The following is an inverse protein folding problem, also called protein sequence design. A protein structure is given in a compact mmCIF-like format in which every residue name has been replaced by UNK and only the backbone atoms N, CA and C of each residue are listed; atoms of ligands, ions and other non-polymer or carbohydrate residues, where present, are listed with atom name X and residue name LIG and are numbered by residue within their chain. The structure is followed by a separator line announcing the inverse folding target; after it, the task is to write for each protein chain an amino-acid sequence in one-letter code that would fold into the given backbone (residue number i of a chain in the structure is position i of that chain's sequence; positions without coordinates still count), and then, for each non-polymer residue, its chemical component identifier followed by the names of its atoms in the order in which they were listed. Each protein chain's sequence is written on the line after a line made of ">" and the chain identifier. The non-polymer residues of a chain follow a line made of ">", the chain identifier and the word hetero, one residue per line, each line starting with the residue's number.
data_IF_951433662348
#
_entry.id   IF_951433662348
#
_cell.length_a   1.000
_cell.length_b   1.000
_cell.length_c   1.000
_cell.angle_alpha   90.00
_cell.angle_beta   90.00
_cell.angle_gamma   90.00
#
_symmetry.space_group_name_H-M   'P 1'
#
loop_
_entity.id
_entity.type
_entity.pdbx_description
1 polymer ?
#
# COMPACT_ATOMS: atom_id res chain seq x y z
N UNK A 1 -10.60 -22.87 27.26
CA UNK A 1 -9.60 -23.69 26.70
C UNK A 1 -8.97 -22.24 26.24
N UNK A 2 -7.93 -22.24 26.83
CA UNK A 2 -7.27 -20.64 26.28
C UNK A 2 -6.25 -21.17 24.86
N UNK A 3 -6.65 -20.53 24.33
CA UNK A 3 -5.86 -20.58 22.70
C UNK A 3 -4.88 -20.48 22.96
N UNK A 4 -3.58 -21.37 23.05
CA UNK A 4 -2.02 -20.98 22.82
C UNK A 4 -1.81 -20.39 22.04
N UNK A 5 -1.67 -19.09 21.57
CA UNK A 5 -0.96 -18.01 20.80
C UNK A 5 -0.16 -18.86 19.71
N UNK A 6 -0.34 -19.27 18.80
CA UNK A 6 0.80 -20.09 18.10
C UNK A 6 2.12 -19.07 17.83
N UNK A 7 2.99 -19.85 18.22
CA UNK A 7 4.62 -19.16 18.15
C UNK A 7 4.80 -18.62 16.79
N UNK A 8 4.33 -19.24 15.87
CA UNK A 8 4.68 -19.87 14.56
C UNK A 8 5.05 -17.95 14.16
N UNK A 9 3.93 -16.81 14.13
CA UNK A 9 4.14 -15.34 14.11
C UNK A 9 5.57 -14.78 14.50
N UNK A 10 5.75 -14.87 15.98
CA UNK A 10 7.17 -14.79 17.13
C UNK A 10 8.13 -14.85 16.33
N UNK A 11 8.22 -16.11 15.95
CA UNK A 11 9.35 -16.76 15.53
C UNK A 11 9.66 -16.04 13.72
N UNK A 12 8.62 -16.21 13.34
CA UNK A 12 9.21 -15.07 12.01
C UNK A 12 9.48 -13.99 12.21
N UNK A 13 8.58 -13.56 12.86
CA UNK A 13 9.72 -11.87 13.16
C UNK A 13 10.83 -11.68 14.04
N UNK A 14 10.78 -12.70 14.33
CA UNK A 14 12.33 -13.01 15.09
C UNK A 14 13.49 -13.43 13.60
N UNK A 15 12.89 -13.87 13.06
CA UNK A 15 13.97 -14.95 12.04
C UNK A 15 14.53 -13.94 10.98
N UNK A 16 13.09 -13.21 10.36
CA UNK A 16 13.05 -12.16 9.90
C UNK A 16 13.90 -11.08 9.89
N UNK A 17 14.15 -10.90 11.46
CA UNK A 17 15.01 -9.64 12.14
C UNK A 17 16.37 -9.89 12.19
N UNK A 18 16.82 -11.42 12.17
CA UNK A 18 17.93 -12.11 12.00
C UNK A 18 18.52 -11.76 10.59
N UNK A 19 17.99 -12.21 9.58
CA UNK A 19 18.11 -12.36 8.14
C UNK A 19 18.93 -10.93 7.51
N UNK A 20 17.50 -9.45 8.06
CA UNK A 20 17.46 -8.31 7.87
C UNK A 20 19.04 -7.78 8.38
N UNK A 21 19.22 -7.99 9.68
CA UNK A 21 21.27 -8.22 10.08
C UNK A 21 21.76 -8.75 9.32
N UNK A 22 21.79 -9.88 8.79
CA UNK A 22 22.87 -10.88 8.21
C UNK A 22 23.09 -9.85 6.81
N UNK A 23 22.22 -9.46 6.28
CA UNK A 23 22.43 -8.41 5.10
C UNK A 23 23.25 -6.94 5.26
N UNK A 24 22.84 -6.81 6.18
CA UNK A 24 23.67 -5.47 6.75
C UNK A 24 25.06 -5.07 7.34
N UNK A 25 25.21 -6.19 8.37
CA UNK A 25 26.04 -7.21 9.49
C UNK A 25 28.06 -6.67 8.79
N UNK A 26 28.18 -7.09 7.78
CA UNK A 26 29.26 -6.78 6.88
C UNK A 26 29.61 -5.54 6.17
N UNK A 27 28.43 -4.81 5.88
CA UNK A 27 28.69 -3.86 4.91
C UNK A 27 28.39 -2.35 5.86
N UNK A 28 27.92 -2.01 7.06
CA UNK A 28 27.53 -1.22 7.79
C UNK A 28 27.50 -1.09 8.95
N UNK A 29 27.38 -0.08 9.79
CA UNK A 29 27.80 0.01 11.01
C UNK A 29 26.00 0.15 11.82
N UNK A 30 25.18 -0.64 12.19
CA UNK A 30 24.01 -0.31 12.59
C UNK A 30 23.01 -0.88 13.83
N UNK A 31 22.15 -0.12 14.29
CA UNK A 31 21.70 -0.57 15.55
C UNK A 31 20.12 -0.73 14.72
N UNK A 32 19.30 -1.90 16.13
CA UNK A 32 17.90 -2.36 15.44
C UNK A 32 17.27 -2.10 16.95
N UNK A 33 16.15 -1.79 17.12
CA UNK A 33 15.03 -1.42 17.95
C UNK A 33 13.97 -2.38 17.48
N UNK A 34 13.58 -2.99 18.37
CA UNK A 34 12.68 -4.44 18.42
C UNK A 34 11.70 -3.50 19.42
N UNK A 35 10.30 -2.98 18.95
CA UNK A 35 9.46 -2.05 19.51
C UNK A 35 8.33 -2.45 19.51
N UNK A 36 7.80 -3.67 19.47
CA UNK A 36 6.44 -4.07 20.19
C UNK A 36 4.87 -2.94 20.98
N UNK A 37 5.87 -1.67 20.84
CA UNK A 37 5.27 -0.54 21.52
C UNK A 37 4.58 0.11 20.79
N UNK A 38 3.52 0.19 20.21
CA UNK A 38 2.39 1.37 19.81
C UNK A 38 3.02 2.94 19.95
N UNK A 39 3.55 3.16 21.23
CA UNK A 39 3.96 4.55 21.71
C UNK A 39 5.01 5.04 20.95
N UNK A 40 5.86 5.00 20.09
CA UNK A 40 6.82 5.06 19.99
C UNK A 40 7.02 5.67 18.29
N UNK A 41 6.81 4.23 17.53
CA UNK A 41 6.82 4.75 15.93
C UNK A 41 5.35 4.06 15.51
N UNK A 42 3.92 3.66 16.17
CA UNK A 42 2.89 3.46 15.73
C UNK A 42 3.24 1.77 15.41
N UNK A 43 2.03 1.36 14.54
CA UNK A 43 2.00 0.11 13.72
C UNK A 43 3.13 0.20 12.34
N UNK A 44 4.20 1.15 12.61
CA UNK A 44 5.16 0.43 11.53
C UNK A 44 6.30 -0.24 11.89
N UNK A 45 6.31 -0.55 13.54
CA UNK A 45 7.67 -1.19 14.28
C UNK A 45 7.56 -2.68 14.49
N UNK A 46 7.00 -3.18 13.56
CA UNK A 46 7.71 -4.80 14.22
C UNK A 46 8.97 -4.95 14.15
N UNK A 47 9.97 -4.33 13.28
CA UNK A 47 10.85 -3.82 13.07
C UNK A 47 11.47 -2.79 12.86
N UNK A 48 12.67 -2.57 13.76
CA UNK A 48 13.14 -0.66 13.10
C UNK A 48 14.73 -0.66 12.88
N UNK A 49 15.21 -0.75 11.69
CA UNK A 49 16.24 -0.57 11.48
C UNK A 49 16.96 0.86 11.07
N UNK A 50 18.29 1.21 12.10
CA UNK A 50 19.26 2.64 11.66
C UNK A 50 20.69 1.78 11.57
N UNK A 51 20.92 2.43 9.69
CA UNK A 51 22.03 2.61 9.50
C UNK A 51 22.48 3.25 9.98
N UNK A 52 24.02 3.62 10.21
CA UNK A 52 24.79 4.59 10.94
C UNK A 52 25.70 4.93 9.79
N UNK A 53 26.33 6.17 9.64
CA UNK A 53 27.74 6.97 9.10
C UNK A 53 28.75 5.87 9.30
N UNK A 54 29.44 5.25 8.66
CA UNK A 54 30.61 4.81 8.53
C UNK A 54 31.30 6.07 8.25
N UNK A 55 32.38 5.94 9.36
CA UNK A 55 33.57 7.07 9.63
C UNK A 55 34.67 7.64 8.63
N UNK A 56 34.46 6.04 7.77
CA UNK A 56 35.36 5.87 6.39
C UNK A 56 35.06 5.45 5.13
N UNK A 57 33.65 5.92 4.83
CA UNK A 57 32.79 5.43 3.92
C UNK A 57 31.93 6.58 4.12
N UNK A 58 31.98 7.21 2.87
CA UNK A 58 30.56 8.40 2.61
C UNK A 58 29.21 7.59 2.22
N UNK A 59 29.08 7.37 3.40
CA UNK A 59 27.46 6.43 3.58
C UNK A 59 26.48 6.93 4.43
N UNK A 60 25.31 7.29 3.70
CA UNK A 60 24.52 7.99 4.66
C UNK A 60 23.46 7.25 5.48
N UNK A 61 23.67 7.94 7.11
CA UNK A 61 22.43 7.36 8.11
C UNK A 61 20.80 7.41 7.27
N UNK A 62 20.47 5.82 7.54
CA UNK A 62 19.00 5.52 6.62
C UNK A 62 18.83 4.70 7.85
N UNK A 63 17.29 4.95 8.22
CA UNK A 63 16.50 4.98 8.46
C UNK A 63 15.33 3.36 7.82
N UNK A 64 14.98 2.87 8.72
CA UNK A 64 14.06 1.76 7.67
C UNK A 64 12.79 1.27 8.80
N UNK A 65 11.78 1.11 8.16
CA UNK A 65 10.79 0.44 8.94
C UNK A 65 10.04 -0.70 8.13
N UNK A 66 10.01 -1.97 9.00
CA UNK A 66 9.17 -2.78 8.40
C UNK A 66 8.29 -3.86 9.56
N UNK A 67 7.09 -4.09 8.58
CA UNK A 67 5.83 -4.70 9.36
C UNK A 67 5.80 -6.20 8.58
N UNK A 68 5.79 -7.13 8.99
CA UNK A 68 6.07 -8.75 8.80
C UNK A 68 4.25 -9.20 9.24
N UNK A 69 3.78 -9.59 7.98
CA UNK A 69 2.52 -10.51 7.95
C UNK A 69 2.81 -12.12 7.59
N UNK A 70 2.13 -12.64 8.16
CA UNK A 70 2.18 -14.01 8.03
C UNK A 70 0.63 -14.52 7.92
N UNK A 71 0.94 -15.36 6.86
CA UNK A 71 -0.72 -16.28 6.74
C UNK A 71 -0.84 -17.82 7.36
N UNK A 72 -1.29 -18.53 7.89
CA UNK A 72 -1.01 -19.94 7.67
C UNK A 72 -1.06 -21.02 6.92
N UNK A 73 -1.92 -20.66 5.89
CA UNK A 73 -2.50 -20.64 4.73
C UNK A 73 -1.36 -20.76 3.32
N UNK A 74 -0.53 -21.13 2.76
CA UNK A 74 0.55 -20.35 1.86
C UNK A 74 0.22 -20.52 0.25
N UNK A 75 -1.24 -21.30 0.32
CA UNK A 75 -1.93 -20.98 -1.12
C UNK A 75 -2.92 -19.34 -1.08
N UNK A 76 -2.86 -18.72 -0.05
CA UNK A 76 -3.74 -17.42 0.10
C UNK A 76 -3.08 -16.49 -1.12
N UNK A 77 -3.21 -16.40 -2.01
CA UNK A 77 -2.86 -14.58 -2.52
C UNK A 77 -3.06 -13.52 -2.18
N UNK A 78 -2.68 -12.00 -1.85
CA UNK A 78 -3.04 -11.07 -1.33
C UNK A 78 -3.57 -10.28 -2.78
N UNK A 79 -5.06 -9.88 -2.93
CA UNK A 79 -5.64 -9.40 -3.67
C UNK A 79 -5.46 -7.65 -3.38
N UNK A 80 -5.58 -6.94 -4.49
CA UNK A 80 -5.27 -5.46 -4.15
C UNK A 80 -6.08 -4.66 -3.43
N UNK A 81 -7.31 -5.33 -3.44
CA UNK A 81 -8.76 -4.58 -1.98
C UNK A 81 -7.58 -5.34 -0.86
N UNK A 82 -6.98 -6.63 -0.87
CA UNK A 82 -6.61 -6.88 0.68
C UNK A 82 -5.62 -5.90 0.91
N UNK A 83 -4.96 -5.34 0.08
CA UNK A 83 -3.61 -4.35 0.05
C UNK A 83 -4.49 -2.73 0.64
N UNK A 84 -5.25 -2.42 0.01
CA UNK A 84 -6.28 -1.69 0.45
C UNK A 84 -7.39 -1.36 1.58
N UNK A 85 -7.52 -2.39 2.48
CA UNK A 85 -8.67 -2.52 3.27
C UNK A 85 -8.19 -1.60 4.44
N UNK A 86 -9.07 -0.93 4.64
CA UNK A 86 -8.82 -0.16 5.57
C UNK A 86 -8.53 -0.57 7.09
N UNK A 87 -8.98 -1.93 7.53
CA UNK A 87 -8.19 -2.00 8.72
C UNK A 87 -7.30 -2.70 8.61
N UNK A 88 -7.04 -3.01 7.43
CA UNK A 88 -5.21 -4.18 7.56
C UNK A 88 -4.80 -3.29 5.84
N UNK A 89 -3.16 -3.32 6.01
CA UNK A 89 -2.49 -3.02 5.07
C UNK A 89 -2.22 -1.67 4.64
N UNK A 90 -2.24 -1.09 3.42
CA UNK A 90 -1.73 0.40 3.43
C UNK A 90 -2.48 1.56 4.10
N UNK A 91 -3.77 1.14 3.85
CA UNK A 91 -4.44 2.36 5.07
C UNK A 91 -4.02 2.61 6.48
N UNK A 92 -4.15 1.69 6.52
CA UNK A 92 -3.20 1.11 8.59
C UNK A 92 -1.60 1.94 8.52
N UNK A 93 -0.94 1.33 7.20
CA UNK A 93 0.46 2.39 7.48
C UNK A 93 0.30 3.62 6.44
N UNK A 94 -0.14 4.10 6.29
CA UNK A 94 -0.25 5.61 6.24
C UNK A 94 -0.64 6.27 7.24
N UNK A 95 -1.24 5.69 7.95
CA UNK A 95 -1.91 6.28 9.56
C UNK A 95 -1.14 6.24 10.38
N UNK A 96 -0.69 5.16 10.53
CA UNK A 96 0.90 4.82 10.86
C UNK A 96 1.87 5.74 10.83
N UNK A 97 2.20 5.93 9.49
CA UNK A 97 3.35 7.55 9.22
C UNK A 97 2.78 8.22 9.59
N UNK A 98 1.51 9.10 9.42
CA UNK A 98 0.73 9.52 9.84
C UNK A 98 1.52 10.39 11.37
N UNK A 99 1.16 9.36 11.96
CA UNK A 99 1.34 9.58 13.33
C UNK A 99 2.94 9.90 13.60
N UNK A 100 3.65 9.24 12.94
CA UNK A 100 5.09 8.96 13.30
C UNK A 100 5.70 10.12 12.89
N UNK A 101 5.45 10.56 11.79
CA UNK A 101 5.80 12.06 11.12
C UNK A 101 5.51 13.19 12.12
N UNK A 102 4.43 12.97 12.86
CA UNK A 102 4.40 14.08 13.86
C UNK A 102 4.81 13.61 15.55
N UNK A 103 5.32 12.74 15.58
CA UNK A 103 6.30 11.85 16.92
C UNK A 103 7.39 12.72 16.83
N UNK A 104 7.54 12.60 18.24
CA UNK A 104 9.48 13.26 18.62
C UNK A 104 10.31 12.51 17.88
N UNK A 105 10.42 11.33 17.79
CA UNK A 105 10.85 10.05 16.52
C UNK A 105 11.44 10.58 15.38
N UNK A 106 10.56 11.06 14.83
CA UNK A 106 10.07 11.56 13.81
C UNK A 106 11.87 13.00 13.31
N UNK A 107 11.72 13.74 14.45
CA UNK A 107 12.55 15.35 14.32
C UNK A 107 13.58 14.84 15.04
N UNK A 108 13.80 13.16 15.40
CA UNK A 108 15.91 12.44 16.29
C UNK A 108 16.24 11.87 15.21
N UNK A 109 14.54 10.81 14.48
CA UNK A 109 15.24 10.34 13.03
C UNK A 109 14.95 10.55 11.91
N UNK A 110 14.30 10.97 11.31
CA UNK A 110 14.41 12.03 10.20
C UNK A 110 13.16 11.00 9.68
N UNK A 111 13.25 11.30 8.04
CA UNK A 111 12.02 10.29 7.16
C UNK A 111 13.18 9.19 6.94
N UNK A 112 12.16 8.02 6.91
CA UNK A 112 12.90 6.47 6.13
C UNK A 112 13.24 6.64 5.15
N UNK A 113 13.98 5.73 4.71
CA UNK A 113 14.45 5.49 3.47
C UNK A 113 13.92 4.67 2.91
N UNK A 114 13.42 3.67 3.31
CA UNK A 114 12.38 2.49 3.06
C UNK A 114 11.13 2.16 4.54
N UNK A 115 10.18 1.94 3.60
CA UNK A 115 8.97 1.31 4.94
C UNK A 115 8.40 0.23 3.86
N UNK A 116 8.64 -0.68 4.49
CA UNK A 116 8.53 -2.08 3.77
C UNK A 116 7.53 -3.35 4.63
N UNK A 117 6.63 -3.57 3.83
CA UNK A 117 5.64 -4.54 4.08
C UNK A 117 6.15 -6.29 3.59
N UNK A 118 6.27 -6.78 4.53
CA UNK A 118 6.83 -8.74 4.38
C UNK A 118 5.66 -9.22 4.10
N UNK A 119 6.11 -10.12 3.83
CA UNK A 119 4.42 -11.42 3.28
C UNK A 119 4.80 -12.92 3.18
N UNK A 120 4.52 -13.51 3.49
CA UNK A 120 4.75 -14.77 3.35
C UNK A 120 3.49 -14.97 1.76
N UNK A 121 2.68 -14.52 1.90
CA UNK A 121 1.66 -14.43 0.81
C UNK A 121 2.18 -14.11 -0.76
N UNK A 122 1.81 -14.86 -1.74
CA UNK A 122 2.18 -14.25 -2.94
C UNK A 122 1.52 -13.48 -3.33
N UNK A 123 1.29 -12.29 -4.51
CA UNK A 123 0.38 -11.34 -4.83
C UNK A 123 -0.53 -12.70 -6.09
N UNK A 124 -1.93 -11.70 -6.11
CA UNK A 124 -2.83 -12.73 -6.69
C UNK A 124 -2.34 -12.22 -8.55
N UNK A 125 -2.63 -13.15 -9.87
CA UNK A 125 -2.01 -12.62 -10.72
C UNK A 125 -2.53 -11.25 -11.39
N UNK A 126 -4.07 -10.85 -11.34
CA UNK A 126 -4.36 -9.73 -11.39
C UNK A 126 -3.82 -8.43 -10.35
N UNK A 127 -3.38 -8.45 -8.86
CA UNK A 127 -2.64 -7.65 -8.26
C UNK A 127 -0.95 -7.56 -8.89
N UNK A 128 -0.83 -8.55 -9.25
CA UNK A 128 0.97 -8.88 -9.97
C UNK A 128 0.90 -7.93 -11.26
N UNK A 129 -0.19 -7.80 -12.10
CA UNK A 129 -0.36 -7.06 -13.42
C UNK A 129 -0.35 -5.37 -13.07
N UNK A 130 -1.00 -5.55 -12.25
CA UNK A 130 -0.90 -4.19 -11.85
C UNK A 130 0.12 -3.60 -11.54
N UNK A 131 0.50 -4.68 -10.57
CA UNK A 131 2.05 -3.92 -9.79
C UNK A 131 3.69 -3.59 -10.35
N UNK A 132 3.78 -4.58 -11.39
CA UNK A 132 4.69 -4.75 -12.39
C UNK A 132 5.38 -3.91 -12.90
N UNK A 133 4.02 -3.12 -13.87
CA UNK A 133 4.36 -1.41 -13.98
C UNK A 133 5.32 -0.62 -13.37
N UNK A 134 5.29 -0.99 -12.17
CA UNK A 134 5.98 0.02 -10.71
C UNK A 134 6.73 -0.31 -10.45
N UNK A 135 7.97 -1.61 -10.76
CA UNK A 135 8.87 -1.99 -10.35
C UNK A 135 9.87 -1.17 -9.95
N UNK A 136 10.49 -0.63 -8.44
CA UNK A 136 11.37 0.36 -8.24
C UNK A 136 12.70 -0.17 -8.37
N UNK A 137 13.77 0.57 -9.16
CA UNK A 137 14.96 0.28 -10.08
C UNK A 137 16.23 -0.08 -9.18
N UNK A 138 16.04 0.61 -7.99
CA UNK A 138 17.22 -0.43 -6.85
C UNK A 138 17.13 0.33 -5.07
N UNK A 139 16.81 -0.90 -4.53
CA UNK A 139 16.25 -0.52 -2.92
C UNK A 139 17.81 -0.96 -2.56
N UNK A 140 17.67 -0.11 -1.44
CA UNK A 140 19.22 -0.19 -0.35
C UNK A 140 19.18 -1.87 0.38
N UNK A 141 18.17 -1.99 0.65
CA UNK A 141 18.08 -3.48 0.78
C UNK A 141 17.50 -4.69 -0.12
N UNK A 142 18.72 -5.33 -0.49
CA UNK A 142 18.13 -6.41 -1.66
C UNK A 142 18.25 -7.67 -1.17
N UNK A 143 17.58 -8.23 -1.18
CA UNK A 143 17.34 -9.80 -0.61
C UNK A 143 17.34 -10.79 -1.43
N UNK A 144 18.65 -11.43 -0.90
CA UNK A 144 19.21 -12.62 -1.36
C UNK A 144 18.59 -13.65 -1.76
N UNK A 145 17.21 -14.24 -1.13
CA UNK A 145 16.49 -15.26 -1.41
C UNK A 145 15.50 -15.35 -2.51
N UNK A 146 15.87 -16.03 -3.75
CA UNK A 146 15.49 -16.17 -5.18
C UNK A 146 14.04 -16.24 -5.32
N UNK A 147 13.51 -16.87 -3.89
CA UNK A 147 11.33 -17.27 -3.88
C UNK A 147 11.14 -15.50 -3.47
N UNK A 148 11.70 -14.66 -3.15
CA UNK A 148 11.42 -13.39 -2.49
C UNK A 148 11.11 -12.51 -3.54
N UNK A 149 9.97 -12.15 -4.13
CA UNK A 149 9.75 -10.97 -4.85
C UNK A 149 9.50 -9.34 -4.65
N UNK A 150 10.04 -8.47 -5.18
CA UNK A 150 10.63 -7.14 -4.36
C UNK A 150 8.58 -6.57 -5.09
N UNK A 151 7.72 -5.80 -4.80
CA UNK A 151 7.08 -4.88 -5.77
C UNK A 151 7.05 -3.13 -5.42
N UNK A 152 6.60 -2.30 -5.84
CA UNK A 152 6.15 -1.24 -5.20
C UNK A 152 4.88 -0.62 -6.26
N UNK A 153 3.80 0.52 -5.38
CA UNK A 153 3.05 0.90 -5.96
C UNK A 153 3.23 2.85 -6.02
N UNK A 154 4.26 3.24 -7.20
CA UNK A 154 4.86 4.06 -7.37
C UNK A 154 3.47 5.42 -7.86
N UNK A 155 2.37 4.17 -8.46
CA UNK A 155 1.19 5.30 -9.55
C UNK A 155 0.26 5.21 -8.06
N UNK A 156 0.78 5.69 -6.93
CA UNK A 156 -0.66 5.71 -5.75
C UNK A 156 -2.32 6.22 -6.16
N UNK A 157 -2.43 7.24 -7.24
CA UNK A 157 -3.16 7.95 -8.36
C UNK A 157 -4.46 6.40 -8.33
N UNK A 158 -3.45 5.73 -8.88
CA UNK A 158 -3.63 4.20 -9.92
C UNK A 158 -4.49 3.24 -8.83
N UNK A 159 -4.28 3.24 -7.59
CA UNK A 159 -4.99 2.54 -6.05
C UNK A 159 -6.23 3.15 -6.24
N UNK A 160 -6.64 4.27 -6.02
CA UNK A 160 -7.25 5.09 -5.87
C UNK A 160 -8.49 5.22 -6.85
N UNK A 161 -7.86 4.87 -8.44
CA UNK A 161 -8.42 4.64 -10.21
C UNK A 161 -8.96 3.31 -10.05
N UNK A 162 -8.31 2.27 -8.73
CA UNK A 162 -8.95 1.13 -8.59
C UNK A 162 -9.79 0.64 -7.85
N UNK A 163 -10.05 1.41 -6.62
CA UNK A 163 -11.20 1.57 -5.75
C UNK A 163 -12.41 2.34 -6.37
N UNK A 164 -12.26 3.57 -6.82
CA UNK A 164 -13.32 4.17 -7.66
C UNK A 164 -14.30 3.53 -8.74
N UNK A 165 -12.76 2.01 -9.34
CA UNK A 165 -13.43 1.59 -10.74
C UNK A 165 -13.84 0.28 -10.17
N UNK A 166 -13.83 -0.42 -8.92
CA UNK A 166 -14.17 -1.08 -8.30
C UNK A 166 -16.06 -0.96 -8.05
N UNK A 167 -15.76 0.28 -7.25
CA UNK A 167 -17.33 0.68 -7.14
C UNK A 167 -18.41 1.14 -7.75
N UNK A 168 -17.60 1.44 -9.79
CA UNK A 168 -18.49 1.85 -10.41
C UNK A 168 -18.25 0.00 -11.16
N UNK A 169 -17.52 -0.47 -11.34
CA UNK A 169 -18.00 -1.67 -11.85
C UNK A 169 -18.92 -2.44 -10.86
N UNK A 170 -19.16 -2.40 -9.54
CA UNK A 170 -20.22 -2.72 -8.79
C UNK A 170 -22.14 -2.45 -9.18
N UNK A 171 -22.07 -1.21 -9.71
CA UNK A 171 -23.12 -0.60 -10.25
C UNK A 171 -23.33 -1.30 -11.79
N UNK A 172 -22.14 -1.47 -12.74
CA UNK A 172 -22.69 -1.84 -13.99
C UNK A 172 -22.79 -3.55 -13.86
N UNK A 173 -22.74 -4.24 -12.68
CA UNK A 173 -23.11 -5.53 -12.39
C UNK A 173 -24.55 -5.99 -12.09
N UNK A 174 -25.86 -6.63 -12.91
CA UNK A 174 -26.81 -7.28 -12.75
C UNK A 174 -27.28 -7.51 -11.26
N UNK A 175 -26.70 -7.68 -10.69
CA UNK A 175 -26.99 -8.29 -9.04
C UNK A 175 -26.74 -7.10 -7.65
N UNK A 176 -27.56 -6.70 -7.08
CA UNK A 176 -27.64 -5.68 -6.01
C UNK A 176 -26.74 -6.19 -5.11
N UNK A 177 -25.52 -5.93 -4.91
CA UNK A 177 -24.62 -6.01 -3.50
C UNK A 177 -24.72 -5.15 -2.89
N UNK A 178 -24.82 -5.18 -0.96
CA UNK A 178 -25.27 -4.86 0.00
C UNK A 178 -24.29 -3.48 -0.08
N UNK A 179 -25.26 -2.47 0.29
CA UNK A 179 -24.61 -1.11 0.35
C UNK A 179 -23.53 -1.01 1.19
N UNK A 180 -22.48 -0.82 0.87
CA UNK A 180 -21.01 -0.10 1.10
C UNK A 180 -20.97 0.94 1.98
N UNK A 181 -20.27 1.06 3.19
CA UNK A 181 -20.39 2.21 3.98
C UNK A 181 -19.66 3.72 2.72
N UNK A 182 -20.37 4.70 3.38
CA UNK A 182 -20.32 5.68 2.92
C UNK A 182 -18.64 5.92 2.60
N UNK A 183 -18.19 5.90 1.18
CA UNK A 183 -17.09 6.32 0.80
C UNK A 183 -16.40 7.71 1.48
N UNK A 184 -15.39 7.68 2.10
CA UNK A 184 -14.39 8.85 1.90
C UNK A 184 -14.32 9.83 0.48
N UNK A 185 -14.89 10.82 0.08
CA UNK A 185 -14.77 11.31 -1.15
C UNK A 185 -13.85 11.92 -1.51
N UNK A 186 -12.36 11.84 -2.26
CA UNK A 186 -11.26 12.01 -2.74
C UNK A 186 -11.29 11.19 -4.16
N UNK A 187 -11.18 12.46 -4.93
CA UNK A 187 -10.64 12.13 -6.88
C UNK A 187 -9.19 13.42 -6.24
N UNK A 188 -7.97 13.00 -6.80
CA UNK A 188 -7.26 13.85 -7.05
C UNK A 188 -7.68 14.72 -8.49
N UNK A 189 -6.87 16.02 -8.43
CA UNK A 189 -7.37 16.70 -9.83
C UNK A 189 -6.97 16.77 -11.06
N UNK A 190 -6.17 15.88 -11.39
CA UNK A 190 -5.41 15.36 -12.50
C UNK A 190 -6.69 14.13 -12.72
N UNK A 191 -7.15 13.37 -11.54
CA UNK A 191 -8.33 12.23 -11.83
C UNK A 191 -9.44 13.23 -12.49
N UNK A 192 -9.86 13.42 -11.45
CA UNK A 192 -10.64 14.74 -11.51
C UNK A 192 -11.61 15.21 -13.35
N UNK A 193 -10.39 15.95 -13.70
CA UNK A 193 -10.07 16.62 -15.14
C UNK A 193 -10.57 15.60 -16.12
N UNK A 194 -9.91 14.29 -15.85
CA UNK A 194 -9.78 13.32 -16.59
C UNK A 194 -11.34 12.57 -16.73
N UNK A 195 -12.29 12.84 -15.59
CA UNK A 195 -13.25 11.72 -15.39
C UNK A 195 -14.27 12.84 -16.11
N UNK A 196 -13.98 14.45 -15.80
CA UNK A 196 -14.89 15.03 -16.39
C UNK A 196 -14.84 15.41 -18.01
N UNK A 197 -13.24 15.12 -18.40
CA UNK A 197 -13.20 15.46 -20.17
C UNK A 197 -13.16 14.21 -20.87
N UNK A 198 -12.65 13.00 -20.41
CA UNK A 198 -12.31 12.25 -21.12
C UNK A 198 -13.25 10.45 -21.50
N UNK A 199 -13.71 10.94 -20.09
CA UNK A 199 -14.24 9.38 -19.38
C UNK A 199 -15.82 9.41 -19.27
N UNK A 200 -16.28 10.54 -19.15
CA UNK A 200 -17.65 10.08 -18.87
C UNK A 200 -18.34 11.69 -19.51
N UNK A 201 -19.37 11.13 -19.90
CA UNK A 201 -20.14 12.61 -20.75
C UNK A 201 -21.34 12.24 -20.35
N UNK A 202 -22.40 13.81 -20.39
CA UNK A 202 -23.80 13.76 -19.74
C UNK A 202 -24.47 13.03 -20.90
N UNK A 203 -25.64 12.09 -20.19
CA UNK A 203 -26.60 11.34 -20.93
C UNK A 203 -27.83 12.81 -22.08
N UNK A 204 -28.15 12.48 -23.03
CA UNK A 204 -28.91 13.31 -23.33
C UNK A 204 -30.32 13.22 -22.24
N UNK A 205 -31.00 13.92 -21.96
CA UNK A 205 -31.75 13.79 -20.85
C UNK A 205 -33.07 13.81 -21.30
N UNK A 206 -33.71 12.03 -21.73
CA UNK A 206 -35.07 12.08 -22.07
C UNK A 206 -35.96 13.24 -20.93
N UNK A 207 -36.43 14.02 -21.60
CA UNK A 207 -37.58 15.38 -20.83
C UNK A 207 -38.89 14.40 -20.14
N UNK A 208 -38.59 13.50 -19.51
CA UNK A 208 -40.10 12.84 -19.12
C UNK A 208 -40.04 12.89 -17.08
N UNK A 209 -41.19 13.26 -16.71
CA UNK A 209 -41.62 12.91 -14.87
C UNK A 209 -40.67 14.73 -14.06
N UNK A 210 -41.41 15.30 -13.72
CA UNK A 210 -41.51 15.97 -12.48
C UNK A 210 -41.08 15.76 -11.33
N UNK A 211 -40.26 15.01 -11.30
CA UNK A 211 -39.52 14.49 -10.06
C UNK A 211 -38.04 14.49 -10.12
N UNK A 212 -37.37 15.68 -9.42
CA UNK A 212 -35.83 15.93 -9.20
C UNK A 212 -35.12 15.36 -10.20
N UNK A 213 -34.95 16.09 -11.65
CA UNK A 213 -33.81 15.69 -12.35
C UNK A 213 -32.57 15.22 -12.04
N UNK A 214 -32.38 13.82 -12.10
CA UNK A 214 -31.34 13.19 -11.66
C UNK A 214 -30.36 13.52 -12.58
N UNK A 215 -29.75 14.25 -13.07
CA UNK A 215 -28.04 14.01 -14.31
C UNK A 215 -27.70 13.12 -14.58
N UNK A 216 -27.85 12.59 -15.92
CA UNK A 216 -27.24 10.81 -16.20
C UNK A 216 -26.13 11.30 -16.98
N UNK A 217 -25.23 10.31 -16.65
CA UNK A 217 -23.96 10.23 -17.83
C UNK A 217 -23.92 9.15 -17.89
N UNK A 218 -22.71 9.33 -19.02
CA UNK A 218 -22.46 7.31 -19.70
C UNK A 218 -21.01 7.34 -20.18
N UNK A 219 -20.48 6.82 -20.31
CA UNK A 219 -18.89 6.08 -20.69
C UNK A 219 -18.75 7.26 -22.08
N UNK A 220 -17.93 8.01 -22.49
CA UNK A 220 -17.47 7.97 -23.49
C UNK A 220 -17.21 7.20 -24.48
N UNK A 221 -17.28 7.13 -25.92
CA UNK A 221 -16.93 6.24 -26.94
C UNK A 221 -15.69 5.98 -26.70
N UNK A 222 -14.57 6.94 -26.99
CA UNK A 222 -13.30 7.20 -27.10
C UNK A 222 -12.70 6.40 -25.47
N UNK A 223 -12.98 6.81 -24.65
CA UNK A 223 -12.78 5.81 -23.40
C UNK A 223 -13.02 4.47 -23.26
N UNK A 224 -14.60 3.71 -23.82
CA UNK A 224 -14.62 2.38 -24.24
C UNK A 224 -13.25 1.96 -25.64
N UNK A 225 -13.67 2.75 -26.39
CA UNK A 225 -12.75 2.32 -27.40
C UNK A 225 -10.96 2.32 -27.23
N UNK A 226 -10.38 2.99 -26.03
CA UNK A 226 -9.62 3.25 -25.81
C UNK A 226 -8.54 3.76 -26.84
N UNK A 227 -9.29 5.47 -27.32
CA UNK A 227 -8.43 6.25 -28.19
C UNK A 227 -6.77 6.25 -27.92
N UNK A 228 -6.53 6.39 -29.04
CA UNK A 228 -4.88 6.87 -28.15
C UNK A 228 -4.72 8.40 -28.00
N UNK A 229 -5.82 8.97 -28.33
CA UNK A 229 -5.83 10.74 -27.60
C UNK A 229 -6.67 10.66 -26.38
N UNK A 230 -6.54 9.38 -26.05
CA UNK A 230 -6.80 9.34 -24.22
C UNK A 230 -5.31 9.67 -23.30
N UNK A 231 -5.42 10.71 -22.17
CA UNK A 231 -4.55 10.94 -21.49
C UNK A 231 -4.40 9.57 -20.65
N UNK A 232 -2.86 9.69 -20.23
CA UNK A 232 -2.37 8.77 -19.15
C UNK A 232 -3.18 7.94 -18.52
N UNK A 233 -3.67 9.42 -17.74
CA UNK A 233 -4.51 9.16 -16.49
C UNK A 233 -5.69 8.46 -16.90
N UNK A 234 -6.36 8.71 -18.13
CA UNK A 234 -7.27 7.93 -18.42
C UNK A 234 -7.24 6.83 -19.05
N UNK A 235 -6.06 6.67 -19.52
CA UNK A 235 -5.64 5.66 -20.04
C UNK A 235 -5.13 4.49 -18.45
N UNK A 236 -4.53 4.64 -17.72
CA UNK A 236 -4.24 3.93 -16.59
C UNK A 236 -6.06 3.36 -16.09
N UNK A 237 -6.91 4.51 -15.47
CA UNK A 237 -8.73 4.42 -15.30
C UNK A 237 -9.06 3.19 -15.85
N UNK A 238 -9.21 3.39 -16.96
CA UNK A 238 -9.74 2.04 -17.88
C UNK A 238 -9.02 1.01 -17.57
N UNK A 239 -7.79 0.71 -17.29
CA UNK A 239 -7.04 -0.54 -17.09
C UNK A 239 -7.54 -0.59 -15.77
N UNK A 240 -7.82 0.18 -14.54
CA UNK A 240 -8.48 -0.50 -13.48
C UNK A 240 -9.89 -0.71 -13.59
N UNK A 241 -10.59 0.22 -14.69
CA UNK A 241 -11.92 -0.09 -14.69
C UNK A 241 -12.43 -1.86 -15.42
N UNK A 242 -11.09 -2.53 -16.49
CA UNK A 242 -11.55 -3.60 -16.74
C UNK A 242 -10.83 -4.54 -15.66
N UNK A 243 -10.02 -4.73 -15.01
CA UNK A 243 -9.48 -5.17 -13.86
C UNK A 243 -10.61 -5.24 -12.69
N UNK A 244 -11.17 -3.81 -12.57
CA UNK A 244 -12.12 -3.97 -11.71
C UNK A 244 -13.76 -5.06 -12.04
N UNK A 245 -14.32 -4.93 -13.52
CA UNK A 245 -15.09 -5.46 -13.78
C UNK A 245 -14.87 -7.23 -13.51
N UNK A 246 -13.57 -7.41 -13.93
CA UNK A 246 -12.84 -8.62 -14.28
C UNK A 246 -12.83 -9.75 -12.68
N UNK A 247 -12.55 -8.91 -11.72
CA UNK A 247 -12.49 -9.31 -10.31
C UNK A 247 -14.08 -9.26 -9.82
N UNK A 248 -15.40 -9.06 -10.84
CA UNK A 248 -16.15 -9.81 -10.35
C UNK A 248 -16.56 -11.03 -10.75
N UNK A 249 -16.21 -11.44 -11.98
CA UNK A 249 -16.67 -12.46 -12.07
C UNK A 249 -15.81 -14.18 -11.61
N UNK A 250 -16.62 -14.77 -11.83
CA UNK A 250 -15.80 -15.99 -10.43
C UNK A 250 -15.04 -17.02 -11.31
N UNK A 251 -14.78 -16.86 -13.02
CA UNK A 251 -14.30 -17.82 -13.99
C UNK A 251 -12.80 -16.08 -14.18
N UNK A 252 -11.80 -17.14 -14.04
CA UNK A 252 -10.41 -15.73 -14.14
C UNK A 252 -10.28 -16.25 -15.84
N UNK A 253 -10.83 -16.73 -16.35
CA UNK A 253 -10.67 -17.29 -17.87
C UNK A 253 -11.76 -15.99 -19.13
N UNK A 254 -13.08 -15.50 -18.17
CA UNK A 254 -14.07 -14.38 -18.60
C UNK A 254 -13.36 -13.34 -18.67
N UNK A 255 -13.06 -12.27 -19.86
CA UNK A 255 -13.10 -11.20 -20.30
C UNK A 255 -14.19 -10.48 -20.00
N UNK A 256 -13.99 -9.41 -19.35
CA UNK A 256 -15.37 -8.02 -19.27
C UNK A 256 -15.40 -7.59 -20.67
N UNK A 257 -16.47 -7.54 -21.33
CA UNK A 257 -16.46 -7.01 -22.15
C UNK A 257 -16.69 -5.34 -22.32
N UNK A 258 -15.79 -4.50 -22.32
CA UNK A 258 -16.37 -3.16 -21.78
C UNK A 258 -17.07 -2.45 -23.04
N UNK A 259 -17.09 -2.72 -24.01
CA UNK A 259 -18.04 -2.35 -25.17
C UNK A 259 -19.87 -3.13 -25.12
N UNK A 260 -20.10 -3.47 -24.29
CA UNK A 260 -21.65 -3.82 -23.56
C UNK A 260 -21.78 -2.37 -22.82
N UNK A 261 -21.05 -1.79 -22.09
CA UNK A 261 -21.24 -0.52 -21.72
C UNK A 261 -22.08 0.85 -22.65
N UNK A 262 -21.79 0.47 -24.10
CA UNK A 262 -22.52 1.56 -25.06
C UNK A 262 -23.18 2.17 -24.36
N UNK A 263 -24.28 1.39 -23.98
CA UNK A 263 -25.70 1.97 -24.18
C UNK A 263 -26.37 1.96 -22.11
N UNK A 264 -25.28 2.29 -21.70
CA UNK A 264 -25.30 2.34 -20.15
C UNK A 264 -26.08 3.83 -19.70
N UNK A 265 -26.57 4.15 -18.84
CA UNK A 265 -26.93 5.55 -18.24
C UNK A 265 -26.42 5.43 -16.64
N UNK A 266 -25.72 6.28 -16.18
CA UNK A 266 -25.31 6.16 -14.63
C UNK A 266 -25.88 7.05 -14.19
N UNK A 267 -26.47 7.26 -13.00
CA UNK A 267 -26.98 8.71 -12.01
C UNK A 267 -25.36 9.27 -11.69
N UNK A 268 -25.11 10.70 -12.15
CA UNK A 268 -24.00 11.70 -11.64
C UNK A 268 -23.75 11.48 -10.07
N UNK A 269 -24.49 11.40 -9.46
CA UNK A 269 -24.56 10.86 -8.12
C UNK A 269 -24.00 9.64 -7.74
N UNK A 270 -23.32 8.80 -8.65
CA UNK A 270 -22.34 7.61 -8.55
C UNK A 270 -20.94 7.60 -8.39
N UNK A 271 -20.32 8.67 -9.70
CA UNK A 271 -19.20 9.50 -9.75
C UNK A 271 -18.72 10.35 -9.14
N UNK A 272 -19.66 10.82 -8.20
CA UNK A 272 -19.19 12.14 -7.36
C UNK A 272 -18.85 13.12 -8.68
N UNK A 273 -19.25 13.34 -9.35
CA UNK A 273 -19.11 14.68 -10.47
C UNK A 273 -20.26 15.73 -9.93
N UNK A 274 -19.78 16.46 -8.97
CA UNK A 274 -20.95 17.54 -9.39
C UNK A 274 -21.38 18.03 -10.29
N UNK A 275 -22.42 18.81 -10.47
CA UNK A 275 -22.93 19.69 -12.05
C UNK A 275 -22.06 20.73 -11.92
N UNK A 276 -20.91 20.67 -12.70
CA UNK A 276 -20.56 22.12 -13.26
C UNK A 276 -20.71 22.78 -13.46
N UNK A 277 -21.61 23.68 -12.94
CA UNK A 277 -22.52 24.90 -13.45
C UNK A 277 -21.74 26.35 -13.64
N UNK A 278 -20.64 25.77 -14.06
CA UNK A 278 -19.21 27.26 -14.18
C UNK A 278 -18.20 26.39 -15.04
N UNK A 279 -17.75 26.96 -16.38
CA UNK A 279 -17.14 26.30 -17.81
C UNK A 279 -15.31 26.39 -16.88
N UNK A 280 -15.31 26.31 -15.57
CA UNK A 280 -13.85 25.97 -14.28
C UNK A 280 -14.05 24.30 -14.04
N UNK A 281 -13.15 23.81 -14.27
CA UNK A 281 -12.70 22.46 -13.79
C UNK A 281 -12.22 22.72 -11.89
N UNK A 282 -13.96 22.04 -10.86
CA UNK A 282 -13.42 22.40 -9.65
C UNK A 282 -12.40 21.53 -9.47
N UNK A 283 -11.43 22.44 -8.93
CA UNK A 283 -10.08 22.06 -8.25
C UNK A 283 -10.30 21.15 -6.86
N UNK A 284 -10.44 20.10 -7.19
CA UNK A 284 -10.69 18.94 -6.39
C UNK A 284 -9.32 18.52 -5.44
N UNK A 285 -8.97 19.32 -4.46
CA UNK A 285 -7.11 18.32 -3.37
C UNK A 285 -7.38 17.35 -3.25
N UNK A 286 -6.58 16.47 -3.49
CA UNK A 286 -6.72 14.78 -2.78
C UNK A 286 -5.98 15.33 -1.36
N UNK A 287 -7.11 14.72 -0.50
CA UNK A 287 -6.65 15.05 0.46
C UNK A 287 -6.63 13.27 1.58
N UNK A 288 -6.18 12.83 2.16
CA UNK A 288 -6.21 11.32 2.76
C UNK A 288 -5.87 11.33 4.30
N UNK A 289 -6.69 11.01 5.06
CA UNK A 289 -6.24 11.24 6.17
C UNK A 289 -4.96 12.22 6.90
N UNK A 290 -5.33 13.76 6.21
CA UNK A 290 -4.01 14.03 6.51
C UNK A 290 -3.15 14.73 5.76
N UNK A 291 -3.06 13.53 4.53
CA UNK A 291 -1.92 13.78 3.97
C UNK A 291 -2.19 14.29 2.58
N UNK A 292 -1.30 15.52 2.15
CA UNK A 292 -1.82 15.73 0.39
C UNK A 292 -1.07 15.25 -0.46
N UNK A 293 -1.07 15.66 -1.62
CA UNK A 293 -0.62 14.82 -3.02
C UNK A 293 1.10 14.63 -2.82
N UNK A 294 1.67 15.69 -2.52
CA UNK A 294 3.09 15.17 -2.22
C UNK A 294 3.28 14.49 -1.30
N UNK A 295 2.98 14.38 0.21
CA UNK A 295 3.10 13.80 1.38
C UNK A 295 2.81 12.03 0.75
N UNK A 296 1.74 12.03 0.13
CA UNK A 296 1.34 10.55 -0.62
C UNK A 296 2.68 10.14 -1.95
N UNK A 297 2.90 11.16 -2.61
CA UNK A 297 3.65 10.74 -3.31
C UNK A 297 5.49 10.71 -2.92
N UNK A 298 5.47 10.52 -1.87
CA UNK A 298 6.60 10.85 -1.28
C UNK A 298 6.29 9.11 0.08
N UNK A 299 5.27 9.12 0.35
CA UNK A 299 4.67 7.94 0.90
C UNK A 299 5.23 6.52 0.00
N UNK A 300 4.40 6.28 -0.81
CA UNK A 300 4.14 5.86 -1.80
C UNK A 300 5.47 5.21 -2.43
N UNK A 301 6.46 6.26 -2.83
CA UNK A 301 7.44 6.11 -3.84
C UNK A 301 8.42 5.18 -2.28
N UNK A 302 8.41 5.32 -1.09
CA UNK A 302 9.20 4.52 0.09
C UNK A 302 8.63 3.67 0.46
N UNK A 303 7.22 2.91 -0.12
CA UNK A 303 6.38 1.67 0.76
C UNK A 303 7.03 0.87 -0.26
N UNK A 304 7.35 -0.22 -0.20
CA UNK A 304 7.97 -0.86 -1.17
C UNK A 304 7.10 -2.42 -0.23
N UNK A 305 6.59 -3.72 -1.02
CA UNK A 305 6.17 -4.86 -0.58
C UNK A 305 7.06 -5.93 -1.10
N UNK A 306 7.85 -6.47 -0.05
CA UNK A 306 8.22 -8.02 -0.49
C UNK A 306 7.06 -9.40 -0.24
N UNK A 307 7.14 -10.28 -1.13
CA UNK A 307 6.40 -11.29 -1.42
C UNK A 307 6.76 -12.40 -1.06
N UNK A 308 6.21 -13.45 -0.74
CA UNK A 308 6.67 -14.95 -0.90
C UNK A 308 7.97 -15.12 -0.14
N UNK A 309 8.05 -14.54 1.15
CA UNK A 309 9.64 -14.49 2.13
C UNK A 309 8.76 -15.86 2.77
N UNK A 310 9.93 -16.68 2.49
CA UNK A 310 10.24 -17.35 3.18
C UNK A 310 10.14 -17.54 4.72
N UNK A 311 9.46 -18.84 5.22
CA UNK A 311 9.56 -19.12 7.08
C UNK A 311 10.13 -20.02 7.39
N UNK A 312 10.23 -20.26 8.66
CA UNK A 312 10.78 -21.79 9.56
C UNK A 312 12.23 -22.26 8.90
N UNK A 313 12.46 -23.27 8.22
CA UNK A 313 13.45 -24.12 8.37
C UNK A 313 14.26 -23.09 6.73
N UNK A 314 13.47 -22.94 5.80
CA UNK A 314 14.07 -21.66 4.71
C UNK A 314 14.56 -20.61 4.80
N UNK A 315 14.03 -20.06 5.57
CA UNK A 315 14.83 -18.82 6.49
C UNK A 315 15.73 -18.93 7.37
N UNK A 316 15.88 -19.69 8.15
CA UNK A 316 17.30 -19.93 8.80
C UNK A 316 18.42 -20.87 8.12
N UNK A 317 18.22 -21.58 6.67
CA UNK A 317 18.83 -22.13 5.51
C UNK A 317 19.52 -20.89 5.07
N UNK A 318 18.66 -19.90 5.00
CA UNK A 318 18.89 -18.71 3.96
C UNK A 318 19.94 -17.45 5.06
N UNK A 319 19.60 -17.74 6.42
CA UNK A 319 20.68 -16.69 7.43
C UNK A 319 21.47 -17.86 7.58
N UNK A 320 21.65 -18.79 8.40
CA UNK A 320 23.14 -19.73 8.04
C UNK A 320 23.88 -19.61 6.60
N UNK A 321 23.14 -19.44 5.30
CA UNK A 321 24.15 -19.40 4.62
C UNK A 321 24.77 -17.89 4.51
N UNK A 322 24.19 -16.49 4.51
CA UNK A 322 24.39 -15.47 4.62
C UNK A 322 25.64 -15.38 5.37
N UNK A 323 25.61 -15.95 7.01
CA UNK A 323 26.92 -15.97 7.27
C UNK A 323 27.75 -16.87 7.44
N UNK A 324 28.10 -17.91 6.48
CA UNK A 324 28.68 -18.95 5.85
C UNK A 324 28.76 -20.12 7.04
N UNK A 325 27.41 -20.72 7.52
CA UNK A 325 27.38 -21.12 9.02
C UNK A 325 27.61 -21.15 9.93
N UNK A 326 28.38 -19.67 9.98
CA UNK A 326 28.62 -19.06 11.22
C UNK A 326 27.50 -18.81 12.50
N UNK A 327 26.58 -18.55 12.26
CA UNK A 327 24.84 -18.33 12.36
C UNK A 327 24.74 -18.12 14.21
N UNK A 328 24.26 -17.76 15.01
CA UNK A 328 24.12 -17.98 16.23
C UNK A 328 23.46 -16.26 17.25
N UNK A 329 22.28 -17.17 17.53
CA UNK A 329 21.56 -16.28 18.07
C UNK A 329 21.57 -15.10 19.17
N UNK A 330 22.73 -15.88 19.49
CA UNK A 330 23.73 -14.86 20.91
C UNK A 330 24.51 -13.36 19.84
N UNK A 331 24.54 -13.27 18.64
CA UNK A 331 25.54 -12.41 18.35
C UNK A 331 24.62 -11.20 18.12
N UNK A 332 23.47 -11.58 18.11
CA UNK A 332 22.17 -10.25 17.62
C UNK A 332 22.14 -9.08 19.40
N UNK A 333 22.39 -9.89 20.37
CA UNK A 333 22.14 -9.15 21.60
C UNK A 333 22.56 -8.12 21.69
N UNK A 334 24.02 -7.39 21.11
CA UNK A 334 24.55 -6.28 21.21
C UNK A 334 23.70 -5.33 20.24
N UNK A 335 23.35 -5.43 19.27
CA UNK A 335 23.19 -5.16 18.47
C UNK A 335 21.21 -4.52 18.52
N UNK A 336 20.56 -5.35 19.44
CA UNK A 336 19.41 -5.13 19.90
C UNK A 336 19.62 -3.58 20.97
N UNK A 337 18.84 -2.32 20.68
CA UNK A 337 18.89 -1.41 21.26
C UNK A 337 17.60 -2.02 22.81
N UNK A 338 18.37 -2.08 23.82
CA UNK A 338 17.75 -2.43 25.22
C UNK A 338 17.00 -1.44 25.62
N UNK A 339 15.95 -1.18 25.04
CA UNK A 339 14.83 0.50 25.46
C UNK A 339 15.46 1.46 24.67
N UNK A 340 14.65 2.51 24.77
CA UNK A 340 15.45 3.78 24.18
C UNK A 340 16.19 4.12 25.49
N UNK A 341 17.35 5.03 25.60
CA UNK A 341 17.89 4.91 26.52
C UNK A 341 17.26 6.31 27.61
N UNK A 342 16.57 6.93 27.06
CA UNK A 342 15.90 8.34 27.73
C UNK A 342 14.77 7.73 28.59
N UNK A 343 13.92 6.39 28.43
CA UNK A 343 13.08 6.27 29.42
C UNK A 343 13.09 5.77 30.53
N UNK A 344 14.55 4.93 30.39
CA UNK A 344 15.18 4.83 31.88
C UNK A 344 15.33 5.77 32.69
N UNK A 345 15.59 6.43 32.11
CA UNK A 345 16.05 8.23 32.98
C UNK A 345 14.73 8.39 33.17
N UNK A 346 14.00 8.92 32.18
CA UNK A 346 12.89 9.06 33.08
C UNK A 346 11.82 8.77 34.01
N UNK A 347 11.75 7.28 33.97
CA UNK A 347 11.04 6.75 34.55
C UNK A 347 11.44 6.77 36.29
N UNK A 348 13.36 6.32 36.51
CA UNK A 348 13.77 6.50 37.33
C UNK A 348 13.79 8.31 37.85
N UNK A 349 14.09 9.14 37.27
CA UNK A 349 13.38 10.14 37.95
C UNK A 349 12.03 10.47 38.62
N UNK A 350 10.47 9.62 38.03
CA UNK A 350 9.46 9.41 38.68
C UNK A 350 9.38 8.63 39.89
N UNK A 351 9.98 7.74 40.06
CA UNK A 351 10.50 7.03 41.36
C UNK A 351 11.35 7.33 42.01
N UNK A 352 12.10 8.67 41.96
CA UNK A 352 12.99 9.23 42.78
C UNK A 352 12.16 10.78 43.72
N UNK A 353 11.16 10.95 43.43
CA UNK A 353 9.91 11.81 43.56
C UNK A 353 8.70 10.64 44.46
#
# INVERSE_FOLDING_TARGET
>A
MANKVTTDGVDFQRQLYYYVIALVHGKYDYSILYEGNDKTYGALDDVILKIHPDPKMAKQENLYFFQAKQSMDEAITLSVQDMLHYKVNIAKYIDSYCRYSKSDAYKRDGKPAEMIYWTTNGLHTTTLAFMEEYISAEPHLTLTIDTIKKYSIKHWKALFMIDTAQKLANQCSLSPKKEFPKPLTYLPESMAQSFIHEILEVAEQTAESEQSVQTMVKFRKQFLQGDTSLSENAKHFRLSFLIACEMQHKNPYTKFDINSLTSVNFLTNTFQVQETDTGRPVQCRFQYNGLDEEELTWFFKHFIFYVKVPKNDTMLEAINTLFNNQWNEKLFEKYLIKEPLKRAQAEKDKKNR
#
